data_IF_182429822535
#
_entry.id   IF_182429822535
#
_cell.length_a   1.000
_cell.length_b   1.000
_cell.length_c   1.000
_cell.angle_alpha   90.00
_cell.angle_beta   90.00
_cell.angle_gamma   90.00
#
_symmetry.space_group_name_H-M   'P 1'
#
loop_
_entity.id
_entity.type
_entity.pdbx_description
1 polymer ?
#
# COMPACT_ATOMS: atom_id res chain seq x y z
N UNK A 1 -17.21 0.58 -1.03
CA UNK A 1 -17.84 0.80 0.18
C UNK A 1 -16.69 2.09 0.68
N UNK A 2 -18.41 2.96 1.25
CA UNK A 2 -18.04 4.20 2.02
C UNK A 2 -18.33 4.61 2.98
N UNK A 3 -17.62 4.90 4.45
CA UNK A 3 -18.32 5.16 5.52
C UNK A 3 -18.17 6.37 5.85
N UNK A 4 -19.04 6.95 6.26
CA UNK A 4 -19.19 8.87 6.43
C UNK A 4 -18.90 8.81 8.20
N UNK A 5 -18.21 9.18 8.87
CA UNK A 5 -18.40 9.83 10.11
C UNK A 5 -18.74 11.16 10.27
N UNK A 6 -18.35 11.51 11.25
CA UNK A 6 -18.86 13.44 11.88
C UNK A 6 -18.25 14.29 11.06
N UNK A 7 -16.48 14.00 10.75
CA UNK A 7 -16.01 14.91 10.06
C UNK A 7 -14.97 14.37 8.92
N UNK A 8 -15.10 13.06 8.76
CA UNK A 8 -14.35 12.37 8.34
C UNK A 8 -14.83 11.13 7.29
N UNK A 9 -14.21 10.68 6.61
CA UNK A 9 -14.63 9.11 5.31
C UNK A 9 -13.60 8.50 5.41
N UNK A 10 -14.59 7.22 5.14
CA UNK A 10 -13.42 6.32 4.65
C UNK A 10 -13.99 5.46 3.62
N UNK A 11 -13.39 5.73 2.43
CA UNK A 11 -13.61 5.00 1.02
C UNK A 11 -13.23 3.18 1.23
N UNK A 12 -13.37 2.52 0.60
CA UNK A 12 -13.03 1.09 -0.14
C UNK A 12 -13.18 0.87 -1.37
N UNK A 13 -12.48 0.59 -2.32
CA UNK A 13 -12.46 -0.19 -3.62
C UNK A 13 -11.84 -1.37 -3.48
N UNK A 14 -12.64 -2.45 -4.01
CA UNK A 14 -11.90 -3.82 -4.31
C UNK A 14 -11.77 -4.36 -6.12
N UNK A 15 -10.46 -4.10 -6.43
CA UNK A 15 -10.37 -4.87 -8.09
C UNK A 15 -9.81 -6.25 -7.55
N UNK A 16 -10.89 -7.75 -8.12
CA UNK A 16 -10.58 -8.89 -8.38
C UNK A 16 -9.94 -9.04 -9.81
N UNK A 17 -8.86 -9.69 -9.72
CA UNK A 17 -8.27 -10.00 -11.23
C UNK A 17 -7.96 -10.95 -11.20
N UNK A 18 -8.31 -11.90 -12.70
CA UNK A 18 -7.72 -13.29 -12.39
C UNK A 18 -7.35 -13.56 -14.13
N UNK A 19 -6.24 -14.05 -14.46
CA UNK A 19 -5.69 -14.69 -15.45
C UNK A 19 -6.07 -15.66 -16.18
N UNK A 20 -7.16 -15.84 -17.30
CA UNK A 20 -7.37 -17.08 -17.43
C UNK A 20 -6.06 -18.10 -18.08
N UNK A 21 -5.63 -17.60 -18.46
CA UNK A 21 -4.53 -18.59 -19.31
C UNK A 21 -3.23 -18.99 -18.61
N UNK A 22 -3.42 -17.94 -17.40
CA UNK A 22 -1.50 -18.34 -16.65
C UNK A 22 -2.61 -18.85 -14.97
N UNK A 23 -3.62 -18.77 -15.00
CA UNK A 23 -4.30 -19.09 -13.28
C UNK A 23 -3.76 -18.19 -12.49
N UNK A 24 -3.43 -17.28 -12.80
CA UNK A 24 -2.92 -16.01 -11.59
C UNK A 24 -3.95 -15.77 -11.53
N UNK A 25 -3.77 -14.63 -10.37
CA UNK A 25 -5.07 -14.10 -9.67
C UNK A 25 -3.91 -13.11 -8.32
N UNK A 26 -4.68 -11.71 -8.85
CA UNK A 26 -4.35 -10.71 -8.70
C UNK A 26 -5.48 -10.21 -7.81
N UNK A 27 -5.25 -9.19 -6.50
CA UNK A 27 -6.42 -8.74 -6.23
C UNK A 27 -5.66 -7.33 -5.37
N UNK A 28 -6.58 -6.07 -6.07
CA UNK A 28 -6.12 -4.56 -5.47
C UNK A 28 -7.18 -4.34 -4.95
N UNK A 29 -7.04 -3.45 -3.82
CA UNK A 29 -7.93 -2.95 -2.80
C UNK A 29 -7.17 -1.10 -2.59
N UNK A 30 -7.90 -0.42 -2.90
CA UNK A 30 -7.92 1.04 -2.39
C UNK A 30 -8.56 1.81 -1.65
N UNK A 31 -7.57 2.52 -0.78
CA UNK A 31 -8.24 3.07 0.65
C UNK A 31 -8.35 4.16 0.84
N UNK A 32 -9.08 5.04 0.66
CA UNK A 32 -9.07 6.34 0.87
C UNK A 32 -9.69 6.59 2.25
N UNK A 33 -8.39 7.59 3.19
CA UNK A 33 -9.42 7.99 4.67
C UNK A 33 -8.75 9.65 4.68
N UNK A 34 -10.11 10.08 4.94
CA UNK A 34 -9.76 11.81 5.44
C UNK A 34 -10.37 11.68 6.28
N UNK A 35 -9.62 12.53 7.35
CA UNK A 35 -9.56 13.00 8.71
C UNK A 35 -9.69 14.19 8.35
N UNK A 36 -10.54 14.83 9.88
CA UNK A 36 -10.02 16.55 10.39
C UNK A 36 -9.77 16.45 11.77
N UNK A 37 -9.36 17.30 11.75
CA UNK A 37 -8.37 17.54 13.38
C UNK A 37 -7.57 17.02 13.72
N UNK A 38 -7.37 16.35 15.18
CA UNK A 38 -6.13 15.55 15.99
C UNK A 38 -6.16 14.57 15.65
N UNK A 39 -6.99 13.88 14.56
CA UNK A 39 -6.77 12.42 14.36
C UNK A 39 -5.95 11.89 13.22
N UNK A 40 -4.34 11.48 12.87
CA UNK A 40 -3.79 11.04 11.98
C UNK A 40 -3.95 9.57 11.58
N UNK A 41 -4.47 9.81 10.33
CA UNK A 41 -4.59 8.28 9.50
C UNK A 41 -2.93 7.48 10.02
N UNK A 42 -2.09 7.91 9.56
CA UNK A 42 -0.94 7.57 9.34
C UNK A 42 -0.70 6.64 10.86
N UNK A 43 -1.59 6.64 12.40
CA UNK A 43 -1.60 5.78 13.24
C UNK A 43 -1.88 4.90 12.79
N UNK A 44 -2.83 4.51 11.87
CA UNK A 44 -3.44 3.15 11.31
C UNK A 44 -2.45 2.01 10.40
N UNK A 45 -1.44 2.92 10.31
CA UNK A 45 -0.75 2.24 8.77
C UNK A 45 -0.11 0.47 9.08
N UNK A 46 0.59 0.45 10.47
CA UNK A 46 0.39 -0.74 10.40
C UNK A 46 -0.43 -1.87 10.79
N UNK A 47 -1.55 -1.83 10.56
CA UNK A 47 -2.87 -2.46 10.89
C UNK A 47 -3.23 -2.57 9.57
N UNK A 48 -3.22 -1.20 8.53
CA UNK A 48 -4.08 -1.78 7.38
C UNK A 48 -2.81 -2.98 6.38
N UNK A 49 -1.88 -2.42 6.91
CA UNK A 49 -0.39 -3.21 5.85
C UNK A 49 -0.66 -4.82 6.62
N UNK A 50 -1.07 -5.11 7.85
CA UNK A 50 -0.89 -6.35 8.02
C UNK A 50 -2.28 -6.83 7.91
N UNK A 51 -3.47 -6.29 7.93
CA UNK A 51 -4.83 -6.54 7.18
C UNK A 51 -4.93 -7.11 6.36
N UNK A 52 -4.15 -6.87 4.99
CA UNK A 52 -4.26 -7.51 3.86
C UNK A 52 -2.96 -8.30 3.00
N UNK A 53 -1.80 -8.26 3.74
CA UNK A 53 -0.58 -8.84 3.57
C UNK A 53 -0.36 -9.01 2.01
N UNK A 54 -0.31 -7.22 1.62
CA UNK A 54 -0.03 -6.63 0.36
C UNK A 54 1.26 -7.31 -0.47
N UNK A 55 1.46 -7.25 -1.40
CA UNK A 55 2.87 -7.69 -2.03
C UNK A 55 3.34 -5.99 -2.36
N UNK A 56 2.57 -5.55 -3.30
CA UNK A 56 3.31 -4.27 -3.53
C UNK A 56 1.74 -3.15 -2.88
N UNK A 57 2.71 -1.77 -2.30
CA UNK A 57 1.88 -1.28 -1.17
C UNK A 57 2.34 -0.01 -1.54
N UNK A 58 1.24 1.28 -2.24
CA UNK A 58 1.77 2.22 -2.71
C UNK A 58 0.72 3.55 -1.65
N UNK A 59 1.53 4.03 -1.01
CA UNK A 59 0.60 5.04 -0.16
C UNK A 59 1.28 6.44 -0.35
N UNK A 60 0.11 7.42 -0.28
CA UNK A 60 -0.17 8.97 -1.01
C UNK A 60 -0.28 9.35 0.90
N UNK A 61 0.10 10.21 1.17
CA UNK A 61 -0.34 11.44 2.29
C UNK A 61 -0.26 12.81 2.30
N UNK A 62 -1.44 13.70 2.27
CA UNK A 62 -1.47 14.89 2.11
C UNK A 62 -1.71 15.30 3.29
N UNK A 63 -1.17 16.55 3.76
CA UNK A 63 -2.00 17.32 4.97
C UNK A 63 -1.99 18.63 4.15
N UNK A 64 -3.66 18.97 4.58
CA UNK A 64 -3.64 20.00 3.71
C UNK A 64 -4.76 21.27 4.95
N UNK A 65 -4.17 22.30 4.96
CA UNK A 65 -5.01 23.25 5.69
C UNK A 65 -4.64 23.01 7.50
N UNK A 66 -5.50 23.29 8.04
CA UNK A 66 -5.38 23.37 9.61
C UNK A 66 -6.70 23.36 10.18
N UNK A 67 -6.13 23.21 11.86
CA UNK A 67 -7.66 23.34 12.59
C UNK A 67 -7.68 24.23 13.37
N UNK A 68 -8.26 24.45 14.61
CA UNK A 68 -8.56 25.36 14.74
C UNK A 68 -8.62 24.66 16.53
N UNK A 69 -8.07 25.32 17.60
CA UNK A 69 -8.55 25.20 19.20
C UNK A 69 -9.40 25.70 19.26
N UNK A 70 -9.80 25.41 21.14
CA UNK A 70 -10.93 26.02 21.28
C UNK A 70 -11.00 27.25 21.50
N UNK A 71 -9.48 28.25 21.50
CA UNK A 71 -9.05 29.86 21.64
C UNK A 71 -9.22 30.15 19.80
N UNK A 72 -9.58 29.31 18.77
CA UNK A 72 -9.55 29.95 17.04
C UNK A 72 -7.71 29.81 16.97
N UNK A 73 -7.31 29.35 18.08
CA UNK A 73 -5.35 29.08 17.27
C UNK A 73 -5.51 28.21 16.30
N UNK A 74 -5.07 28.62 15.01
CA UNK A 74 -4.49 27.64 14.03
C UNK A 74 -3.62 26.74 14.54
N UNK A 75 -4.11 25.29 14.59
CA UNK A 75 -2.68 24.34 14.32
C UNK A 75 -2.72 23.19 13.52
N UNK A 76 -1.43 23.31 13.47
CA UNK A 76 -0.74 22.47 11.88
C UNK A 76 -0.29 21.66 12.43
N UNK A 77 -1.23 20.02 12.70
CA UNK A 77 -0.28 18.78 13.68
C UNK A 77 0.94 17.99 13.04
N UNK A 78 0.59 18.07 11.46
CA UNK A 78 1.16 17.21 10.62
C UNK A 78 2.69 17.65 10.14
N UNK A 79 2.88 18.40 10.67
CA UNK A 79 3.84 19.62 10.23
C UNK A 79 5.74 19.01 10.23
N UNK A 80 5.36 17.83 11.80
CA UNK A 80 6.75 17.21 11.64
C UNK A 80 6.86 15.68 11.06
N UNK A 81 5.94 15.83 10.49
CA UNK A 81 5.83 14.50 8.89
C UNK A 81 7.24 14.44 8.26
N UNK A 82 8.19 13.38 8.15
CA UNK A 82 8.98 13.77 7.35
C UNK A 82 9.05 11.87 6.36
N UNK A 83 8.59 11.45 6.92
CA UNK A 83 8.46 10.20 5.89
C UNK A 83 7.03 9.23 6.70
N UNK A 84 6.97 8.54 5.43
CA UNK A 84 5.15 7.51 5.51
C UNK A 84 5.93 6.26 6.39
N UNK A 85 6.86 5.99 6.49
CA UNK A 85 7.64 5.07 6.62
C UNK A 85 8.11 4.70 8.52
N UNK A 86 7.89 6.39 8.98
CA UNK A 86 8.41 6.62 10.26
C UNK A 86 6.83 6.08 11.13
N UNK A 87 6.05 5.74 10.66
CA UNK A 87 5.00 5.09 10.81
C UNK A 87 4.33 3.81 11.05
N UNK A 88 5.65 3.45 10.48
CA UNK A 88 5.50 1.71 10.39
C UNK A 88 6.40 1.03 11.25
N UNK A 89 6.16 -0.55 11.15
CA UNK A 89 6.78 -1.36 12.27
C UNK A 89 8.29 -1.36 11.32
N UNK A 90 9.01 -1.47 12.40
CA UNK A 90 10.38 -2.01 11.56
C UNK A 90 10.79 -3.32 10.94
N UNK A 91 9.79 -4.47 12.30
CA UNK A 91 9.92 -5.44 11.55
C UNK A 91 9.04 -5.86 10.13
N UNK A 92 8.00 -5.08 10.13
CA UNK A 92 7.04 -4.95 8.38
C UNK A 92 7.88 -4.55 7.64
N UNK A 93 8.32 -3.47 7.52
CA UNK A 93 9.89 -2.64 6.67
C UNK A 93 10.52 -3.43 6.30
N UNK A 94 11.35 -4.05 7.08
CA UNK A 94 12.15 -5.36 6.71
C UNK A 94 11.68 -6.15 5.43
N UNK A 95 10.17 -6.45 5.72
CA UNK A 95 9.45 -7.63 4.42
C UNK A 95 9.54 -6.85 3.31
N UNK A 96 10.16 -5.24 3.11
CA UNK A 96 9.78 -4.58 1.85
C UNK A 96 11.44 -3.98 1.92
N UNK A 97 11.37 -3.61 0.05
CA UNK A 97 11.89 -2.78 -0.38
C UNK A 97 11.02 -1.43 -0.35
N UNK A 98 11.49 -0.22 0.36
CA UNK A 98 10.28 1.10 0.28
C UNK A 98 11.53 1.74 -0.18
N UNK A 99 10.79 2.95 -0.80
CA UNK A 99 11.07 4.10 -1.63
C UNK A 99 10.05 5.32 -1.18
N UNK A 100 10.71 6.40 -0.48
CA UNK A 100 9.92 7.83 -0.58
C UNK A 100 10.74 8.61 -1.66
N UNK A 101 9.42 9.13 -2.27
CA UNK A 101 8.97 10.33 -2.79
C UNK A 101 8.58 11.63 -2.52
N UNK A 102 9.04 12.45 -1.63
CA UNK A 102 8.36 13.70 -0.97
C UNK A 102 8.82 14.80 -1.53
N UNK A 103 7.58 15.90 -1.37
CA UNK A 103 7.43 17.11 -2.14
C UNK A 103 7.02 17.87 -0.51
N UNK A 104 8.41 18.07 0.01
CA UNK A 104 7.71 18.64 1.62
C UNK A 104 7.28 20.18 1.48
N UNK A 105 7.62 21.15 0.68
CA UNK A 105 7.18 22.07 0.23
C UNK A 105 5.51 22.28 -0.09
N UNK A 106 5.07 21.12 -0.31
CA UNK A 106 3.72 20.44 -0.51
C UNK A 106 2.66 19.88 0.50
N UNK A 107 3.79 19.61 1.64
CA UNK A 107 3.19 18.28 2.35
C UNK A 107 2.57 17.55 1.95
N UNK A 108 3.23 17.09 0.78
CA UNK A 108 2.85 16.01 0.19
C UNK A 108 4.03 14.20 0.43
N UNK A 109 3.59 13.28 0.94
CA UNK A 109 4.42 12.18 0.97
C UNK A 109 3.99 11.13 0.10
N UNK A 110 4.76 10.84 -0.66
CA UNK A 110 4.78 9.44 -0.88
C UNK A 110 5.38 8.00 -1.20
N UNK A 111 5.37 7.15 -0.37
CA UNK A 111 5.93 5.71 0.02
C UNK A 111 5.16 4.53 -1.10
N UNK A 112 6.34 3.80 -2.01
CA UNK A 112 6.08 2.75 -2.18
C UNK A 112 6.78 1.56 -1.53
N UNK A 113 6.14 0.22 -1.21
CA UNK A 113 7.17 -0.53 -0.61
C UNK A 113 6.47 -1.60 -1.55
N UNK A 114 7.62 -2.69 -1.93
CA UNK A 114 7.81 -3.87 -2.56
C UNK A 114 7.76 -4.86 -1.89
N UNK A 115 7.54 -5.99 -1.60
CA UNK A 115 7.67 -7.25 -1.23
C UNK A 115 8.74 -8.18 -2.05
N UNK A 116 9.82 -8.48 -0.88
CA UNK A 116 11.21 -9.04 -1.29
C UNK A 116 10.80 -10.07 -1.76
N UNK A 117 10.28 -10.99 -1.05
CA UNK A 117 9.72 -12.63 -1.37
C UNK A 117 8.39 -12.76 -1.46
N UNK A 118 8.57 -13.50 -2.33
CA UNK A 118 7.02 -13.98 -3.29
C UNK A 118 6.69 -15.21 -2.76
N UNK A 119 5.66 -15.80 -2.12
CA UNK A 119 4.78 -16.65 -2.40
C UNK A 119 4.32 -17.21 -2.80
N UNK A 120 4.25 -18.02 -3.85
CA UNK A 120 3.61 -18.40 -5.28
C UNK A 120 2.80 -19.03 -4.68
N UNK A 121 2.27 -19.84 -3.61
CA UNK A 121 1.00 -20.14 -3.66
C UNK A 121 -0.21 -19.07 -3.19
N UNK A 122 0.50 -18.00 -2.80
CA UNK A 122 -0.78 -17.16 -2.85
C UNK A 122 -1.11 -16.34 -4.38
N UNK A 123 -0.62 -16.98 -5.17
CA UNK A 123 -1.14 -16.51 -6.52
C UNK A 123 -2.28 -17.55 -7.44
N UNK A 124 -1.92 -18.73 -6.78
CA UNK A 124 -2.44 -19.78 -7.91
C UNK A 124 -3.59 -20.49 -7.05
N UNK A 125 -4.80 -20.10 -7.66
CA UNK A 125 -6.04 -21.03 -7.09
C UNK A 125 -6.23 -22.40 -7.28
N UNK A 126 -6.49 -23.18 -6.60
CA UNK A 126 -7.14 -24.56 -6.23
C UNK A 126 -5.64 -25.27 -7.04
N UNK A 127 -4.70 -24.64 -6.66
CA UNK A 127 -3.16 -25.36 -8.19
C UNK A 127 -2.26 -25.54 -6.16
N UNK A 128 -1.89 -26.40 -5.77
CA UNK A 128 -0.50 -26.86 -4.95
C UNK A 128 0.21 -26.88 -5.57
N UNK A 129 1.27 -25.20 -5.00
CA UNK A 129 2.55 -25.31 -6.17
C UNK A 129 3.33 -26.13 -6.22
N UNK A 130 3.47 -27.49 -5.29
CA UNK A 130 4.22 -28.36 -4.91
C UNK A 130 4.12 -29.40 -6.11
N UNK A 131 2.91 -29.40 -6.43
CA UNK A 131 2.64 -30.24 -7.66
C UNK A 131 2.92 -30.12 -8.97
N UNK A 132 3.39 -28.50 -9.07
CA UNK A 132 3.44 -28.09 -10.52
C UNK A 132 5.02 -28.51 -10.47
N UNK A 133 5.70 -28.68 -12.28
CA UNK A 133 7.00 -29.63 -12.41
C UNK A 133 7.90 -27.76 -11.85
N UNK A 134 9.14 -28.37 -11.61
CA UNK A 134 9.83 -27.42 -11.01
C UNK A 134 10.63 -25.74 -12.01
N UNK A 135 10.32 -26.33 -13.79
CA UNK A 135 10.52 -25.19 -14.14
C UNK A 135 9.30 -24.72 -14.45
N UNK A 136 8.47 -25.07 -14.81
CA UNK A 136 6.53 -24.12 -14.67
C UNK A 136 6.28 -23.65 -13.48
N UNK A 137 7.24 -23.71 -12.35
CA UNK A 137 7.08 -23.10 -11.44
C UNK A 137 7.77 -21.93 -11.35
N UNK A 138 9.25 -22.04 -12.13
CA UNK A 138 10.02 -21.26 -12.26
C UNK A 138 9.59 -19.93 -13.14
N UNK A 139 9.23 -20.70 -14.16
CA UNK A 139 8.42 -19.45 -15.49
C UNK A 139 7.63 -18.22 -14.76
N UNK A 140 6.69 -19.27 -14.07
CA UNK A 140 5.23 -18.44 -13.28
C UNK A 140 5.96 -17.41 -12.29
N UNK A 141 7.20 -17.70 -11.30
CA UNK A 141 7.38 -16.79 -10.85
C UNK A 141 8.58 -15.50 -11.57
N UNK A 142 9.23 -16.15 -12.71
CA UNK A 142 9.58 -14.70 -13.36
C UNK A 142 8.74 -14.06 -13.49
N UNK A 143 7.76 -14.51 -14.45
CA UNK A 143 6.46 -13.65 -14.91
C UNK A 143 6.20 -12.46 -13.83
N UNK A 144 5.54 -13.20 -12.83
CA UNK A 144 5.26 -12.77 -11.36
C UNK A 144 6.20 -11.08 -11.00
N UNK A 145 7.48 -11.60 -10.44
CA UNK A 145 8.22 -11.09 -10.49
C UNK A 145 8.49 -9.66 -11.81
N UNK A 146 8.26 -9.74 -12.88
CA UNK A 146 8.38 -8.94 -14.00
C UNK A 146 7.25 -8.15 -13.71
N UNK A 147 6.00 -8.60 -13.66
CA UNK A 147 4.90 -7.52 -13.55
C UNK A 147 4.65 -6.66 -12.12
N UNK A 148 5.07 -7.23 -10.54
CA UNK A 148 5.54 -6.62 -9.71
C UNK A 148 6.64 -5.34 -9.88
N UNK A 149 7.79 -5.73 -10.65
CA UNK A 149 8.37 -4.65 -10.65
C UNK A 149 7.56 -3.58 -11.76
N UNK A 150 7.00 -3.80 -12.81
CA UNK A 150 6.11 -2.85 -14.14
C UNK A 150 5.35 -2.12 -13.11
N UNK A 151 4.57 -2.86 -12.11
CA UNK A 151 3.29 -2.12 -10.93
C UNK A 151 4.13 -1.31 -10.06
N UNK A 152 5.13 -1.48 -9.46
CA UNK A 152 6.31 -0.56 -8.63
C UNK A 152 7.09 0.23 -9.27
N UNK A 153 7.08 0.20 -10.45
CA UNK A 153 8.31 1.65 -11.03
C UNK A 153 6.91 2.30 -11.92
N UNK A 154 5.51 1.82 -12.13
CA UNK A 154 4.72 2.07 -12.93
C UNK A 154 5.02 2.37 -14.73
N UNK A 155 5.89 1.58 -15.21
CA UNK A 155 6.84 1.44 -16.35
C UNK A 155 6.54 0.44 -16.55
N UNK A 156 6.57 -0.06 -18.21
CA UNK A 156 6.72 -1.42 -18.46
C UNK A 156 8.18 -1.41 -18.59
N UNK A 157 8.92 -2.75 -18.84
CA UNK A 157 10.35 -2.81 -18.49
C UNK A 157 10.77 -3.39 -19.81
N UNK A 158 9.83 -3.47 -21.22
CA UNK A 158 10.14 -3.94 -22.43
C UNK A 158 10.70 -1.97 -23.40
#
# INVERSE_FOLDING_TARGET
QVAHLDKSHVTVHTYPEYHPDTSIATFRVDIDVATCGEITPLSTLDYLIGSFDSDIITMDYRVRGFTRDVNGRKLFMDHTVTSIQDYIAKDTLLRYDAVDINVYEANLFHTKMMLKEIDLQNYLFNTDVYELPPRVRLDIMESLRREMIEIFSERSIY
#
